data_IF_319914030736
#
_entry.id   IF_319914030736
#
_cell.length_a   1.000
_cell.length_b   1.000
_cell.length_c   1.000
_cell.angle_alpha   90.00
_cell.angle_beta   90.00
_cell.angle_gamma   90.00
#
_symmetry.space_group_name_H-M   'P 1'
#
loop_
_entity.id
_entity.type
_entity.pdbx_description
1 polymer ?
#
# COMPACT_ATOMS: atom_id res chain seq x y z
N UNK A 1 -20.08 12.84 11.17
CA UNK A 1 -18.99 13.18 12.21
C UNK A 1 -18.70 14.58 11.88
N UNK A 2 -18.33 15.21 11.12
CA UNK A 2 -18.34 16.60 10.88
C UNK A 2 -19.07 17.58 11.92
N UNK A 3 -19.53 17.78 12.50
CA UNK A 3 -20.17 18.85 13.03
C UNK A 3 -20.71 20.33 12.61
N UNK A 4 -19.34 21.04 12.71
CA UNK A 4 -18.85 22.07 12.19
C UNK A 4 -19.11 22.56 10.72
N UNK A 5 -20.18 23.04 10.09
CA UNK A 5 -20.53 23.25 8.35
C UNK A 5 -19.68 24.02 7.71
N UNK A 6 -18.03 24.75 8.33
CA UNK A 6 -17.22 25.09 7.92
C UNK A 6 -16.29 23.86 7.31
N UNK A 7 -15.91 23.48 8.89
CA UNK A 7 -15.33 21.52 8.20
C UNK A 7 -15.76 20.79 6.96
N UNK A 8 -17.44 20.81 7.76
CA UNK A 8 -17.93 20.05 5.96
C UNK A 8 -17.67 20.40 4.72
N UNK A 9 -18.13 22.01 4.75
CA UNK A 9 -17.88 22.40 3.17
C UNK A 9 -16.53 22.20 3.09
N UNK A 10 -15.30 22.40 3.72
CA UNK A 10 -13.81 22.43 3.51
C UNK A 10 -13.48 20.69 3.08
N UNK A 11 -14.34 20.06 3.69
CA UNK A 11 -13.94 18.56 3.36
C UNK A 11 -14.95 17.66 2.13
N UNK A 12 -15.85 18.35 1.78
CA UNK A 12 -16.53 18.36 0.53
C UNK A 12 -15.65 18.70 -0.78
N UNK A 13 -15.44 19.75 -0.46
CA UNK A 13 -14.05 20.68 -1.49
C UNK A 13 -12.76 19.14 -1.35
N UNK A 14 -12.21 18.95 -0.20
CA UNK A 14 -11.38 18.19 -0.26
C UNK A 14 -11.61 16.22 -1.64
N UNK A 15 -12.88 16.07 -1.18
CA UNK A 15 -13.38 14.86 -1.82
C UNK A 15 -13.19 14.87 -3.41
N UNK A 16 -14.19 16.65 -3.74
CA UNK A 16 -14.50 16.59 -5.29
C UNK A 16 -12.73 16.85 -5.90
N UNK A 17 -11.62 17.01 -5.15
CA UNK A 17 -10.20 17.17 -5.68
C UNK A 17 -9.27 16.50 -4.96
N UNK A 18 -9.74 14.87 -4.41
CA UNK A 18 -9.03 13.68 -4.33
C UNK A 18 -8.58 13.11 -5.28
N UNK A 19 -9.53 13.00 -6.75
CA UNK A 19 -9.01 12.09 -8.09
C UNK A 19 -9.53 10.64 -7.46
N UNK A 20 -9.95 10.57 -6.71
CA UNK A 20 -10.29 9.40 -6.26
C UNK A 20 -12.12 8.97 -6.75
N UNK A 21 -12.27 8.30 -7.49
CA UNK A 21 -14.05 7.43 -8.10
C UNK A 21 -14.11 6.63 -7.32
N UNK A 22 -13.92 5.23 -6.47
CA UNK A 22 -13.40 4.39 -6.04
C UNK A 22 -12.85 4.43 -4.50
N UNK A 23 -13.57 3.61 -3.89
CA UNK A 23 -12.25 3.08 -2.77
C UNK A 23 -12.90 1.68 -2.58
N UNK A 24 -12.51 0.61 -1.91
CA UNK A 24 -12.68 -0.64 -1.43
C UNK A 24 -12.58 -0.84 -0.12
N UNK A 25 -13.57 -1.31 0.78
CA UNK A 25 -13.50 -1.81 1.52
C UNK A 25 -14.05 -3.69 1.84
N UNK A 26 -13.78 -3.87 2.86
CA UNK A 26 -13.86 -5.51 3.18
C UNK A 26 -15.70 -5.86 4.37
N UNK A 27 -15.57 -4.42 4.68
CA UNK A 27 -16.54 -3.75 5.24
C UNK A 27 -17.90 -3.69 4.09
N UNK A 28 -18.99 -4.01 4.21
CA UNK A 28 -20.35 -3.72 3.67
C UNK A 28 -20.94 -2.25 4.23
N UNK A 29 -20.90 -1.04 3.08
CA UNK A 29 -21.00 0.12 3.64
C UNK A 29 -22.88 0.01 3.71
N UNK A 30 -23.77 0.97 4.96
CA UNK A 30 -24.99 0.93 4.93
C UNK A 30 -25.58 1.87 3.62
N UNK A 31 -26.28 1.64 3.01
CA UNK A 31 -26.81 2.20 1.50
C UNK A 31 -28.12 2.63 1.48
N UNK A 32 -28.42 3.23 2.63
CA UNK A 32 -29.74 3.53 2.72
C UNK A 32 -29.69 5.67 2.56
N UNK A 33 -30.58 5.91 2.44
CA UNK A 33 -31.10 7.81 2.95
C UNK A 33 -31.24 8.16 4.08
N UNK A 34 -31.48 6.93 5.40
CA UNK A 34 -32.01 7.46 6.88
C UNK A 34 -31.03 7.41 7.70
N UNK A 35 -31.12 7.85 8.45
CA UNK A 35 -30.77 7.52 9.56
C UNK A 35 -30.14 6.33 10.31
N UNK A 36 -28.95 6.10 10.33
CA UNK A 36 -28.49 4.69 10.71
C UNK A 36 -27.43 4.67 12.28
N UNK A 37 -27.50 3.94 12.82
CA UNK A 37 -26.89 3.88 14.07
C UNK A 37 -25.21 3.13 13.80
N UNK A 38 -25.35 2.95 12.66
CA UNK A 38 -24.10 2.35 12.17
C UNK A 38 -23.47 2.94 10.99
N UNK A 39 -22.05 2.81 10.42
CA UNK A 39 -21.62 3.44 9.43
C UNK A 39 -21.70 2.01 8.12
N UNK A 40 -21.48 0.83 8.63
CA UNK A 40 -21.57 -0.32 8.06
C UNK A 40 -23.08 -1.38 8.29
N UNK A 41 -23.24 -2.06 7.29
CA UNK A 41 -24.09 -2.67 7.62
C UNK A 41 -24.50 -4.56 8.49
N UNK A 42 -23.02 -4.45 8.82
CA UNK A 42 -22.82 -5.05 10.32
C UNK A 42 -22.52 -4.79 11.51
N UNK A 43 -23.15 -3.54 12.11
CA UNK A 43 -23.30 -2.44 12.96
C UNK A 43 -21.47 -2.50 13.46
N UNK A 44 -20.28 -2.93 13.00
CA UNK A 44 -19.04 -2.61 13.32
C UNK A 44 -19.00 -1.29 13.57
N UNK A 45 -19.18 -0.03 13.46
CA UNK A 45 -18.89 1.06 13.39
C UNK A 45 -20.30 1.82 13.85
N UNK A 46 -20.54 1.87 14.96
CA UNK A 46 -21.82 1.72 16.03
C UNK A 46 -21.11 3.20 16.00
N UNK A 47 -22.32 4.28 15.85
CA UNK A 47 -22.23 6.51 16.35
C UNK A 47 -22.30 6.23 17.57
N UNK A 48 -21.38 6.62 18.22
CA UNK A 48 -20.72 7.29 19.24
C UNK A 48 -20.06 5.71 19.94
N UNK A 49 -19.95 4.94 19.70
CA UNK A 49 -19.50 3.65 20.08
C UNK A 49 -18.60 2.18 19.37
N UNK A 50 -17.52 3.00 19.05
CA UNK A 50 -16.66 3.04 18.15
C UNK A 50 -15.89 1.46 18.24
N UNK A 51 -15.45 0.46 17.43
CA UNK A 51 -15.08 -0.71 18.44
C UNK A 51 -13.59 -0.19 18.49
N UNK A 52 -12.95 -0.83 19.76
CA UNK A 52 -11.64 -0.29 20.51
C UNK A 52 -10.72 -1.73 19.56
N UNK A 53 -9.72 -1.61 19.97
CA UNK A 53 -7.96 -2.31 19.64
C UNK A 53 -8.48 -3.80 18.96
N UNK A 54 -8.59 -4.05 20.22
CA UNK A 54 -9.25 -5.54 20.21
C UNK A 54 -10.14 -6.43 19.46
N UNK A 55 -11.23 -5.88 19.23
CA UNK A 55 -12.23 -6.02 18.83
C UNK A 55 -11.82 -5.88 16.84
N UNK A 56 -11.22 -5.02 16.62
CA UNK A 56 -10.66 -4.57 15.44
C UNK A 56 -9.23 -5.93 14.56
N UNK A 57 -8.74 -6.27 16.20
CA UNK A 57 -8.00 -7.14 15.66
C UNK A 57 -8.72 -8.38 15.24
N UNK A 58 -10.08 -8.84 16.51
CA UNK A 58 -10.44 -9.97 16.05
C UNK A 58 -11.24 -10.09 14.48
N UNK A 59 -11.61 -8.74 14.15
CA UNK A 59 -11.98 -8.78 12.68
C UNK A 59 -10.94 -9.00 11.74
N UNK A 60 -9.88 -8.58 12.03
CA UNK A 60 -8.83 -8.76 10.93
C UNK A 60 -8.50 -9.87 10.94
N UNK A 61 -8.44 -10.83 12.17
CA UNK A 61 -8.04 -12.22 11.79
C UNK A 61 -9.40 -13.07 11.24
N UNK A 62 -10.24 -12.95 11.59
CA UNK A 62 -11.78 -13.13 10.75
C UNK A 62 -11.49 -13.04 9.26
N UNK A 63 -11.00 -11.29 8.40
CA UNK A 63 -11.45 -10.78 7.38
C UNK A 63 -10.00 -11.36 6.07
N UNK A 64 -8.78 -10.98 7.07
CA UNK A 64 -7.89 -11.24 6.41
C UNK A 64 -7.63 -12.09 5.13
N UNK A 65 -7.52 -13.20 5.78
CA UNK A 65 -7.03 -14.10 5.45
C UNK A 65 -8.02 -14.74 3.92
N UNK A 66 -9.37 -14.30 3.71
CA UNK A 66 -10.21 -14.22 2.88
C UNK A 66 -9.73 -13.53 1.77
N UNK A 67 -9.21 -11.62 2.12
CA UNK A 67 -8.28 -11.21 0.93
C UNK A 67 -7.46 -11.97 0.27
N UNK A 68 -6.50 -12.28 1.50
CA UNK A 68 -5.37 -12.15 1.56
C UNK A 68 -5.53 -14.06 0.29
N UNK A 69 -6.17 -15.20 0.62
CA UNK A 69 -6.79 -16.15 -0.67
C UNK A 69 -6.70 -15.70 -1.89
N UNK A 70 -7.96 -14.62 -2.06
CA UNK A 70 -8.13 -14.52 -3.23
C UNK A 70 -7.05 -13.31 -3.97
N UNK A 71 -6.58 -12.88 -3.44
CA UNK A 71 -4.80 -12.28 -4.16
C UNK A 71 -3.69 -13.46 -4.60
N UNK A 72 -3.79 -14.14 -3.59
CA UNK A 72 -2.84 -15.40 -4.12
C UNK A 72 -3.59 -15.99 -5.36
N UNK A 73 -4.57 -16.34 -5.14
CA UNK A 73 -5.11 -17.29 -6.38
C UNK A 73 -5.72 -17.00 -7.52
N UNK A 74 -5.12 -15.19 -7.41
CA UNK A 74 -4.87 -14.54 -8.58
C UNK A 74 -4.07 -14.62 -9.27
N UNK A 75 -2.93 -15.05 -8.97
CA UNK A 75 -1.60 -15.76 -9.40
C UNK A 75 -1.74 -16.73 -10.31
N UNK A 76 -2.87 -17.35 -10.42
CA UNK A 76 -2.72 -18.78 -11.02
C UNK A 76 -1.63 -19.57 -11.27
N UNK A 77 -1.10 -20.03 -10.37
CA UNK A 77 0.26 -20.43 -10.04
C UNK A 77 -0.02 -21.77 -10.51
N UNK A 78 0.86 -22.53 -11.56
CA UNK A 78 0.70 -23.78 -11.81
C UNK A 78 2.03 -24.57 -10.85
N UNK A 79 1.35 -26.13 -11.21
CA UNK A 79 1.91 -26.38 -9.81
C UNK A 79 3.50 -26.81 -9.51
N UNK A 80 4.23 -26.46 -11.14
CA UNK A 80 5.63 -26.48 -10.18
C UNK A 80 6.11 -24.60 -9.80
N UNK A 81 5.34 -24.23 -10.35
CA UNK A 81 5.64 -22.44 -8.92
C UNK A 81 5.50 -22.79 -7.99
N UNK A 82 4.21 -23.44 -7.99
CA UNK A 82 3.54 -23.44 -6.10
C UNK A 82 4.71 -24.55 -5.27
N UNK A 83 5.31 -26.00 -6.17
CA UNK A 83 6.12 -26.13 -5.37
C UNK A 83 7.83 -25.73 -5.90
N UNK A 84 7.59 -24.74 -6.23
CA UNK A 84 9.28 -23.87 -6.30
C UNK A 84 8.99 -23.29 -4.94
N UNK A 85 7.84 -22.43 -4.04
CA UNK A 85 7.69 -21.66 -3.21
C UNK A 85 8.79 -22.38 -2.07
N UNK A 86 9.88 -21.17 -1.98
CA UNK A 86 10.56 -21.49 -0.67
C UNK A 86 10.79 -20.61 0.20
N UNK A 87 9.68 -19.38 0.49
CA UNK A 87 9.85 -18.49 1.13
C UNK A 87 8.40 -17.41 0.46
N UNK A 88 8.25 -17.08 1.90
CA UNK A 88 6.34 -16.23 2.18
C UNK A 88 7.05 -14.90 2.27
N UNK A 89 7.22 -14.15 1.66
CA UNK A 89 6.75 -12.17 2.24
C UNK A 89 5.61 -12.00 2.49
N UNK A 90 4.76 -11.61 3.98
CA UNK A 90 3.92 -10.80 3.89
C UNK A 90 4.24 -9.57 4.58
N UNK A 91 3.91 -8.24 4.19
CA UNK A 91 3.45 -7.20 4.24
C UNK A 91 2.18 -6.52 5.05
N UNK A 92 2.23 -6.13 5.64
CA UNK A 92 0.66 -5.40 6.87
C UNK A 92 1.07 -4.52 7.63
N UNK A 93 0.35 -3.54 7.95
CA UNK A 93 0.20 -2.42 8.84
C UNK A 93 -0.94 -2.26 9.51
N UNK A 94 -1.86 -2.93 8.67
CA UNK A 94 -3.21 -2.74 9.73
C UNK A 94 -3.39 -4.02 10.40
N UNK A 95 -3.09 -5.01 10.74
CA UNK A 95 -3.38 -5.94 12.28
C UNK A 95 -2.44 -6.99 11.78
N UNK A 96 -2.33 -7.75 12.79
CA UNK A 96 -1.18 -8.68 13.38
C UNK A 96 -2.14 -9.79 14.21
N UNK A 97 -1.47 -10.56 14.21
CA UNK A 97 -1.75 -12.21 14.91
C UNK A 97 -1.30 -13.34 14.58
N UNK A 98 -0.91 -14.34 15.59
CA UNK A 98 0.20 -15.06 15.55
C UNK A 98 -0.34 -16.57 16.13
N UNK A 99 -0.16 -17.84 15.51
CA UNK A 99 -0.18 -17.99 14.24
C UNK A 99 -0.77 -17.22 12.95
N UNK A 100 0.02 -16.54 12.11
CA UNK A 100 -0.41 -15.00 11.46
C UNK A 100 -0.74 -15.46 9.64
N UNK A 101 -1.05 -14.38 8.62
CA UNK A 101 -1.06 -14.13 7.26
C UNK A 101 -0.11 -15.49 6.74
N UNK A 102 1.35 -15.57 7.24
CA UNK A 102 1.92 -16.40 6.39
C UNK A 102 1.53 -17.76 6.82
N UNK A 103 0.86 -18.20 8.08
CA UNK A 103 0.55 -19.62 7.79
C UNK A 103 -0.32 -19.93 7.33
N UNK A 104 -1.21 -18.76 7.34
CA UNK A 104 -2.75 -19.30 6.06
C UNK A 104 -2.66 -19.41 5.05
N UNK A 105 -1.34 -18.32 4.02
CA UNK A 105 -0.83 -18.82 2.91
C UNK A 105 0.18 -20.06 2.57
N UNK A 106 0.56 -20.41 3.82
CA UNK A 106 1.15 -22.25 3.65
C UNK A 106 0.09 -23.39 3.54
N UNK A 107 -0.74 -22.59 4.31
CA UNK A 107 -1.71 -23.72 4.58
C UNK A 107 -2.86 -24.20 3.32
N UNK A 108 -2.86 -22.41 2.46
CA UNK A 108 -3.78 -22.54 1.78
C UNK A 108 -3.49 -23.03 0.27
N UNK A 109 -1.86 -22.72 0.02
CA UNK A 109 -1.35 -23.21 -1.15
C UNK A 109 -0.80 -24.96 -0.78
N UNK A 110 -0.78 -25.55 0.20
CA UNK A 110 -0.37 -26.68 0.73
C UNK A 110 1.19 -26.76 0.52
N UNK A 111 1.79 -25.55 1.10
CA UNK A 111 3.56 -25.38 1.11
C UNK A 111 4.34 -26.64 2.00
N UNK A 112 5.38 -26.72 1.42
CA UNK A 112 6.54 -27.59 2.58
C UNK A 112 6.22 -26.40 3.88
N UNK A 113 6.21 -27.40 4.83
CA UNK A 113 6.63 -27.72 6.26
C UNK A 113 8.01 -26.49 6.53
N UNK A 114 8.78 -26.45 5.67
CA UNK A 114 10.55 -26.19 5.64
C UNK A 114 10.21 -24.58 5.10
N UNK A 115 9.14 -23.97 4.34
CA UNK A 115 9.03 -22.96 4.01
C UNK A 115 9.73 -21.86 4.73
N UNK A 116 10.07 -20.71 4.54
CA UNK A 116 11.09 -19.63 5.35
C UNK A 116 9.50 -18.64 5.06
N UNK A 117 9.09 -17.89 6.61
CA UNK A 117 8.39 -16.90 6.27
C UNK A 117 8.96 -16.27 7.17
N UNK A 118 8.52 -14.49 6.16
CA UNK A 118 9.17 -13.14 7.10
C UNK A 118 7.71 -12.51 7.08
N UNK A 119 7.10 -11.88 7.99
CA UNK A 119 6.22 -10.62 8.46
C UNK A 119 7.09 -9.25 8.32
N UNK A 120 6.62 -8.35 7.90
CA UNK A 120 7.11 -7.06 7.34
C UNK A 120 5.96 -5.90 7.87
N UNK A 121 5.89 -5.62 9.18
CA UNK A 121 4.72 -4.67 9.60
C UNK A 121 5.43 -3.23 9.89
N UNK A 122 4.16 -2.50 10.10
CA UNK A 122 4.59 -1.09 10.44
C UNK A 122 5.60 -0.26 9.58
N UNK A 123 6.43 -0.86 8.43
CA UNK A 123 6.66 -0.06 7.21
C UNK A 123 6.17 1.23 6.61
N UNK A 124 4.63 1.02 6.91
CA UNK A 124 3.69 1.91 6.04
C UNK A 124 3.66 1.68 4.56
N UNK A 125 3.67 2.52 3.70
CA UNK A 125 3.60 2.73 2.28
C UNK A 125 4.65 2.24 0.75
N UNK A 126 5.58 2.29 1.98
CA UNK A 126 7.04 1.55 1.31
C UNK A 126 7.40 0.13 1.47
N UNK A 127 6.35 -0.54 2.66
CA UNK A 127 6.65 -1.63 3.08
C UNK A 127 6.67 -2.71 1.58
N UNK A 128 5.88 -2.40 0.52
CA UNK A 128 6.68 -3.69 -0.70
C UNK A 128 7.21 -3.45 -1.30
N UNK A 129 7.98 -1.90 -1.25
CA UNK A 129 9.68 -2.13 -1.97
C UNK A 129 10.31 -2.50 -0.92
N UNK A 130 10.48 -2.68 0.40
CA UNK A 130 11.09 -3.27 1.44
C UNK A 130 11.46 -4.45 1.35
N UNK A 131 10.00 -5.48 0.79
CA UNK A 131 9.49 -6.36 0.47
C UNK A 131 10.60 -7.09 -0.53
N UNK A 132 10.07 -6.60 -2.12
CA UNK A 132 10.59 -6.31 -3.29
C UNK A 132 12.29 -6.85 -2.89
N UNK A 133 13.17 -5.58 -2.26
CA UNK A 133 14.35 -5.68 -1.83
C UNK A 133 14.75 -7.16 -1.53
N UNK A 134 14.09 -7.38 0.17
CA UNK A 134 14.29 -8.64 0.40
C UNK A 134 14.41 -10.18 -0.52
N UNK A 135 13.32 -9.77 -1.50
CA UNK A 135 12.92 -11.16 -1.95
C UNK A 135 13.48 -10.91 -3.34
N UNK A 136 14.31 -10.39 -3.57
CA UNK A 136 15.39 -10.20 -4.76
C UNK A 136 17.07 -10.72 -3.77
N UNK A 137 17.03 -10.16 -2.86
CA UNK A 137 18.63 -10.12 -2.13
C UNK A 137 18.45 -11.92 -1.53
N UNK A 138 17.07 -12.51 -1.17
CA UNK A 138 16.51 -14.19 -1.34
C UNK A 138 17.40 -14.52 -2.79
N UNK A 139 16.58 -14.19 -3.56
CA UNK A 139 16.72 -14.69 -4.92
C UNK A 139 18.16 -14.77 -5.47
N UNK A 140 18.89 -13.67 -5.28
CA UNK A 140 20.22 -13.38 -5.59
C UNK A 140 21.53 -14.66 -4.66
N UNK A 141 21.16 -14.76 -3.48
CA UNK A 141 21.86 -15.61 -2.75
C UNK A 141 21.21 -17.07 -2.73
N UNK A 142 19.98 -17.50 -2.97
CA UNK A 142 19.73 -18.64 -3.56
C UNK A 142 18.81 -18.44 -5.00
N UNK A 143 19.50 -18.85 -6.37
CA UNK A 143 18.91 -18.90 -7.34
C UNK A 143 17.60 -19.52 -7.64
N UNK A 144 17.84 -21.08 -7.05
CA UNK A 144 16.45 -21.40 -6.89
C UNK A 144 15.60 -21.20 -6.13
N UNK A 145 15.50 -20.10 -5.54
CA UNK A 145 14.57 -19.79 -4.50
C UNK A 145 13.45 -19.28 -5.26
N UNK A 146 11.91 -19.31 -4.82
CA UNK A 146 10.47 -18.71 -5.08
C UNK A 146 10.28 -18.06 -4.59
N UNK A 147 10.06 -16.92 -4.20
CA UNK A 147 9.82 -16.21 -3.12
C UNK A 147 8.04 -15.59 -3.47
N UNK A 148 7.79 -15.93 -2.58
CA UNK A 148 5.99 -15.78 -3.04
C UNK A 148 5.99 -14.41 -1.70
N UNK A 149 5.49 -13.30 -2.62
CA UNK A 149 5.24 -12.23 -1.32
C UNK A 149 3.83 -11.71 -1.54
N UNK A 150 3.39 -11.31 -0.41
CA UNK A 150 2.12 -11.02 0.32
C UNK A 150 1.91 -9.90 0.53
N UNK A 151 1.28 -8.39 -0.24
CA UNK A 151 0.55 -7.18 0.65
C UNK A 151 -0.57 -7.28 0.57
N UNK A 152 -1.20 -7.13 2.06
CA UNK A 152 -2.49 -6.74 2.66
C UNK A 152 -2.92 -5.61 3.30
N UNK A 153 -4.03 -4.95 3.40
CA UNK A 153 -4.07 -4.03 4.17
C UNK A 153 -5.73 -3.88 4.57
N UNK A 154 -6.26 -3.26 5.68
CA UNK A 154 -7.40 -2.91 5.94
C UNK A 154 -7.58 -2.21 6.82
N UNK A 155 -7.23 -1.00 5.84
CA UNK A 155 -7.22 0.06 6.28
C UNK A 155 -8.16 1.25 6.72
N UNK A 156 -10.02 0.45 6.40
CA UNK A 156 -10.93 0.76 7.00
C UNK A 156 -11.28 0.62 8.27
N UNK A 157 -10.32 -0.66 8.59
CA UNK A 157 -10.69 -1.37 9.94
C UNK A 157 -10.15 -0.23 11.10
N UNK A 158 -9.02 0.66 10.58
CA UNK A 158 -8.97 2.17 11.40
C UNK A 158 -10.12 2.97 11.66
N UNK A 159 -10.88 2.99 10.96
CA UNK A 159 -11.38 3.93 10.98
C UNK A 159 -12.23 5.02 12.07
N UNK A 160 -11.78 5.88 12.76
CA UNK A 160 -12.72 6.80 14.21
C UNK A 160 -13.64 7.44 13.51
N UNK A 161 -14.11 7.65 14.91
CA UNK A 161 -14.86 8.69 15.31
C UNK A 161 -14.05 10.16 16.01
N UNK A 162 -13.98 10.64 14.67
CA UNK A 162 -13.01 12.24 15.05
C UNK A 162 -14.01 13.53 14.70
N UNK A 163 -13.57 14.58 15.32
CA UNK A 163 -13.76 16.12 14.87
C UNK A 163 -12.45 16.65 14.25
N UNK A 164 -11.45 16.08 14.58
CA UNK A 164 -10.32 16.34 13.73
C UNK A 164 -9.94 16.15 12.35
N UNK A 165 -9.70 17.04 11.68
CA UNK A 165 -10.07 17.52 10.16
C UNK A 165 -9.24 16.81 9.18
N UNK A 166 -7.70 16.57 9.65
CA UNK A 166 -6.48 16.14 9.21
C UNK A 166 -6.86 15.05 9.20
N UNK A 167 -7.40 13.99 10.30
CA UNK A 167 -7.68 12.29 10.71
C UNK A 167 -8.93 12.01 9.74
N UNK A 168 -9.51 13.12 9.58
CA UNK A 168 -11.03 12.68 8.61
C UNK A 168 -10.52 12.79 7.06
N UNK A 169 -9.83 13.64 7.03
CA UNK A 169 -9.39 13.93 5.48
C UNK A 169 -8.00 12.42 5.52
N UNK A 170 -7.35 11.64 6.27
CA UNK A 170 -6.36 10.73 5.87
C UNK A 170 -7.51 9.57 5.71
N UNK A 171 -8.54 9.48 6.31
CA UNK A 171 -9.74 8.42 6.02
C UNK A 171 -10.49 8.67 4.49
N UNK A 172 -10.06 10.05 3.84
CA UNK A 172 -10.88 10.05 2.20
C UNK A 172 -10.03 9.16 1.59
N UNK A 173 -8.84 9.17 1.93
CA UNK A 173 -7.60 8.66 0.56
C UNK A 173 -7.43 7.06 0.38
N UNK A 174 -7.61 6.27 2.07
CA UNK A 174 -7.05 5.32 2.46
C UNK A 174 -8.33 3.98 2.27
N UNK A 175 -7.95 2.94 1.83
CA UNK A 175 -8.76 1.77 1.22
C UNK A 175 -8.08 0.55 1.75
N UNK A 176 -9.29 -0.98 1.69
CA UNK A 176 -8.27 -1.77 1.63
C UNK A 176 -8.19 -2.68 0.13
N UNK A 177 -7.28 -3.45 0.61
CA UNK A 177 -6.54 -4.12 -0.78
C UNK A 177 -5.38 -4.85 -0.07
N UNK A 178 -5.31 -6.21 -1.47
CA UNK A 178 -4.17 -7.23 -1.40
C UNK A 178 -3.88 -7.27 -2.60
N UNK A 179 -2.31 -7.38 -2.80
CA UNK A 179 -1.28 -7.81 -3.95
C UNK A 179 -0.36 -9.25 -3.92
N UNK A 180 -0.50 -10.24 -4.36
CA UNK A 180 0.13 -11.06 -4.27
C UNK A 180 1.18 -10.62 -5.70
N UNK A 181 2.62 -11.25 -5.40
CA UNK A 181 3.39 -11.61 -6.35
C UNK A 181 4.61 -12.48 -6.59
N UNK A 182 5.36 -12.95 -7.05
CA UNK A 182 5.95 -14.45 -6.74
C UNK A 182 7.43 -14.07 -7.43
N UNK A 183 8.56 -13.58 -7.25
CA UNK A 183 9.33 -13.06 -7.25
C UNK A 183 10.42 -14.47 -7.56
N UNK A 184 11.52 -14.71 -8.67
CA UNK A 184 12.24 -16.18 -8.97
C UNK A 184 13.21 -15.46 -9.70
N UNK A 185 14.28 -16.05 -10.34
CA UNK A 185 15.37 -15.76 -11.00
C UNK A 185 15.23 -15.95 -12.12
N UNK A 186 13.86 -16.42 -13.19
CA UNK A 186 13.67 -16.85 -14.45
C UNK A 186 13.59 -14.58 -14.66
N UNK A 187 13.77 -14.65 -16.50
CA UNK A 187 13.83 -13.74 -16.71
C UNK A 187 12.18 -13.29 -17.32
N UNK A 188 11.36 -13.08 -17.05
CA UNK A 188 10.17 -13.01 -17.00
C UNK A 188 9.33 -11.24 -16.21
N UNK A 189 8.74 -10.44 -17.08
CA UNK A 189 8.10 -9.69 -16.45
C UNK A 189 9.32 -8.40 -16.03
N UNK A 190 9.58 -7.97 -14.61
CA UNK A 190 10.26 -6.91 -14.32
C UNK A 190 11.39 -7.51 -13.10
N UNK A 191 12.56 -7.26 -14.06
CA UNK A 191 13.89 -7.79 -13.21
C UNK A 191 14.20 -6.40 -12.54
N UNK A 192 14.44 -6.36 -11.19
CA UNK A 192 14.44 -6.16 -10.04
C UNK A 192 16.50 -5.83 -10.10
N UNK A 193 16.62 -3.90 -10.40
CA UNK A 193 18.02 -3.37 -10.53
C UNK A 193 18.94 -3.23 -9.50
N UNK A 194 18.34 -2.41 -8.40
CA UNK A 194 18.77 -1.83 -7.59
C UNK A 194 17.59 -1.50 -6.48
N UNK A 195 17.98 -0.51 -5.58
CA UNK A 195 17.21 0.12 -4.55
C UNK A 195 17.83 0.90 -3.97
N UNK A 196 16.95 2.30 -3.04
CA UNK A 196 17.96 3.15 -2.86
C UNK A 196 16.61 3.73 -1.94
N UNK A 197 17.19 4.54 -0.43
CA UNK A 197 16.38 4.84 0.80
C UNK A 197 16.59 5.95 1.34
N UNK A 198 15.81 6.98 1.24
CA UNK A 198 16.25 8.37 1.92
C UNK A 198 15.29 8.89 2.61
N UNK A 199 15.87 8.91 4.43
CA UNK A 199 14.97 9.53 5.39
C UNK A 199 15.00 11.01 5.17
N UNK A 200 14.31 12.23 5.05
CA UNK A 200 14.30 13.28 5.36
C UNK A 200 14.35 13.39 7.00
N UNK A 201 15.25 14.27 7.44
CA UNK A 201 15.79 15.04 8.43
C UNK A 201 14.38 15.74 9.26
N UNK A 202 14.43 16.04 10.07
CA UNK A 202 13.03 16.34 11.25
C UNK A 202 11.65 16.76 10.43
N UNK A 203 11.30 15.31 9.78
CA UNK A 203 10.21 14.97 9.18
C UNK A 203 9.24 13.99 9.89
N UNK A 204 9.91 13.36 11.05
CA UNK A 204 9.04 12.32 11.70
C UNK A 204 7.73 12.39 11.77
N UNK A 205 7.20 13.77 12.25
CA UNK A 205 5.73 13.85 12.66
C UNK A 205 4.98 13.93 12.16
N UNK A 206 5.61 13.64 10.40
CA UNK A 206 4.52 14.19 9.46
C UNK A 206 3.65 12.97 9.23
N UNK A 207 4.22 11.74 9.00
CA UNK A 207 3.44 10.61 8.64
C UNK A 207 3.60 9.82 10.02
N UNK A 208 2.05 9.31 10.81
CA UNK A 208 2.68 8.34 11.88
C UNK A 208 1.68 7.25 11.74
N UNK A 209 2.10 6.24 12.80
CA UNK A 209 1.42 5.12 12.29
C UNK A 209 1.24 4.47 13.89
N UNK A 210 0.55 4.56 15.21
CA UNK A 210 0.13 4.28 16.09
C UNK A 210 -0.61 3.42 16.92
N UNK A 211 -0.68 2.08 17.35
CA UNK A 211 -1.95 1.76 18.32
C UNK A 211 -1.95 2.46 19.39
N UNK A 212 -3.42 2.61 19.53
CA UNK A 212 -4.23 3.20 20.44
C UNK A 212 -4.95 1.93 20.67
N UNK A 213 -5.75 2.94 21.91
CA UNK A 213 -7.25 2.15 22.70
C UNK A 213 -8.42 2.00 21.63
N UNK A 214 -8.63 2.77 20.85
CA UNK A 214 -9.63 3.12 19.82
C UNK A 214 -9.41 2.49 18.36
N UNK A 215 -8.18 1.68 17.99
CA UNK A 215 -7.82 1.44 16.64
C UNK A 215 -6.13 1.58 16.60
N UNK A 216 -5.98 1.95 15.00
CA UNK A 216 -4.38 2.56 14.86
C UNK A 216 -4.55 4.08 14.27
N UNK A 217 -4.30 4.57 15.40
CA UNK A 217 -4.05 6.18 15.15
C UNK A 217 -3.16 6.70 13.70
N UNK A 218 -3.70 7.39 12.81
CA UNK A 218 -3.05 7.84 10.99
C UNK A 218 -3.21 9.36 11.46
N UNK A 219 -1.69 10.00 11.41
CA UNK A 219 -1.47 11.04 11.17
C UNK A 219 -0.92 11.18 9.79
N UNK A 220 -1.21 11.91 8.82
CA UNK A 220 -0.90 12.12 7.46
C UNK A 220 -1.21 13.50 7.47
N UNK A 221 -0.06 14.37 7.46
CA UNK A 221 -0.30 15.59 7.74
C UNK A 221 -0.34 16.55 6.30
N UNK A 222 -0.96 17.66 5.89
CA UNK A 222 -1.21 18.21 5.09
C UNK A 222 -0.12 18.75 4.10
N UNK A 223 1.73 18.53 5.09
CA UNK A 223 2.68 19.14 4.82
C UNK A 223 3.41 17.95 4.14
N UNK A 224 2.88 16.84 3.95
CA UNK A 224 3.84 15.79 3.15
C UNK A 224 3.95 15.91 2.10
N UNK A 225 3.25 16.79 1.00
CA UNK A 225 3.81 16.84 -0.28
C UNK A 225 4.85 18.04 -0.69
N UNK A 226 4.50 19.23 -0.05
CA UNK A 226 5.74 20.01 0.17
C UNK A 226 7.00 19.36 0.41
N UNK A 227 7.10 18.90 1.72
CA UNK A 227 8.33 17.97 2.23
C UNK A 227 9.03 17.28 0.99
N UNK A 228 8.12 16.68 1.06
CA UNK A 228 8.23 15.56 -0.58
C UNK A 228 9.30 16.29 -2.03
N UNK A 229 8.58 17.05 -2.22
CA UNK A 229 9.00 18.33 -3.64
C UNK A 229 10.40 18.84 -2.99
N UNK A 230 10.26 19.15 -2.14
CA UNK A 230 12.16 19.95 -1.52
C UNK A 230 12.92 19.02 -1.48
N UNK A 231 12.33 17.50 -1.05
CA UNK A 231 13.53 16.42 -0.60
C UNK A 231 13.63 16.06 -2.11
N UNK A 232 13.02 15.62 -3.20
CA UNK A 232 13.23 15.31 -4.47
C UNK A 232 13.91 16.26 -5.17
N UNK A 233 13.94 17.46 -5.01
CA UNK A 233 15.16 18.25 -5.40
C UNK A 233 16.66 18.32 -4.65
N UNK A 234 16.33 18.07 -3.17
CA UNK A 234 17.60 18.29 -2.70
C UNK A 234 18.68 16.94 -2.57
N UNK A 235 18.23 15.36 -3.61
CA UNK A 235 18.73 14.25 -3.06
C UNK A 235 19.25 14.30 -3.54
N UNK A 236 20.33 13.33 -4.00
CA UNK A 236 20.84 12.31 -4.81
C UNK A 236 20.15 10.81 -5.26
N UNK A 237 18.63 11.24 -4.75
CA UNK A 237 18.01 10.20 -4.90
C UNK A 237 17.36 9.57 -6.65
N UNK A 238 17.81 10.52 -7.24
CA UNK A 238 16.94 10.74 -8.79
C UNK A 238 17.98 11.76 -9.37
N UNK A 239 19.59 11.13 -9.54
CA UNK A 239 20.97 11.54 -9.89
C UNK A 239 20.76 11.17 -11.48
N UNK A 240 20.26 9.80 -11.58
CA UNK A 240 20.40 8.87 -12.79
C UNK A 240 18.75 9.11 -13.51
N UNK A 241 18.18 9.81 -13.93
CA UNK A 241 16.85 10.11 -13.93
C UNK A 241 16.32 10.23 -15.63
N UNK A 242 17.14 10.20 -16.15
CA UNK A 242 17.54 10.65 -17.95
C UNK A 242 16.93 9.25 -18.70
N UNK A 243 17.29 7.99 -17.96
CA UNK A 243 17.18 6.89 -18.54
C UNK A 243 15.74 6.01 -18.54
N UNK A 244 14.77 6.51 -17.87
CA UNK A 244 13.56 5.99 -17.01
C UNK A 244 12.40 6.93 -18.15
N UNK A 245 12.08 5.40 -18.62
CA UNK A 245 10.44 5.55 -19.51
C UNK A 245 9.42 4.75 -18.28
N UNK A 246 9.16 4.15 -17.19
CA UNK A 246 8.61 4.21 -16.35
C UNK A 246 8.34 4.53 -15.09
N UNK A 247 7.54 5.23 -14.79
CA UNK A 247 7.49 5.68 -13.23
C UNK A 247 5.89 4.81 -12.43
N UNK A 248 6.68 4.21 -11.90
CA UNK A 248 5.80 3.71 -10.81
C UNK A 248 5.13 4.16 -9.33
N UNK A 249 5.11 5.35 -9.31
CA UNK A 249 4.55 5.75 -8.47
C UNK A 249 3.24 5.82 -7.65
N UNK A 250 3.76 5.49 -6.27
CA UNK A 250 2.90 5.22 -4.71
C UNK A 250 2.16 6.31 -4.58
N UNK A 251 0.82 6.17 -5.42
CA UNK A 251 -0.46 7.25 -5.28
C UNK A 251 -0.91 7.66 -3.74
N UNK A 252 -0.29 8.09 -2.83
CA UNK A 252 -0.55 8.25 -1.37
C UNK A 252 -1.46 9.69 -1.03
N UNK A 253 -1.84 9.74 -2.48
CA UNK A 253 -2.82 10.67 -2.91
C UNK A 253 -2.71 11.59 -3.50
N UNK A 254 -3.15 12.25 -4.40
CA UNK A 254 -3.58 13.29 -5.64
C UNK A 254 -2.28 14.13 -5.57
N UNK A 255 -2.15 14.73 -4.28
CA UNK A 255 -1.17 16.06 -3.60
C UNK A 255 0.14 15.35 -3.73
N UNK A 256 0.27 14.29 -3.52
CA UNK A 256 1.51 13.49 -3.58
C UNK A 256 2.15 13.18 -5.08
N UNK A 257 1.26 12.63 -5.73
CA UNK A 257 1.82 12.28 -7.27
C UNK A 257 1.73 14.05 -7.74
N UNK A 258 1.00 14.82 -7.96
CA UNK A 258 1.65 16.32 -8.15
C UNK A 258 2.88 16.80 -7.94
N UNK A 259 3.07 16.46 -6.25
CA UNK A 259 4.35 16.93 -5.76
C UNK A 259 5.44 16.20 -6.56
N UNK A 260 5.47 15.24 -6.69
CA UNK A 260 6.55 14.16 -7.92
C UNK A 260 6.54 14.32 -9.08
N UNK A 261 5.47 14.53 -9.41
CA UNK A 261 5.27 15.18 -10.95
C UNK A 261 6.29 16.36 -10.93
N UNK A 262 5.69 17.88 -10.32
CA UNK A 262 6.65 18.79 -10.29
C UNK A 262 8.31 18.61 -10.19
N UNK A 263 8.40 18.04 -8.74
CA UNK A 263 9.32 17.52 -7.92
C UNK A 263 10.66 17.28 -9.43
N UNK A 264 10.32 16.35 -9.84
CA UNK A 264 10.89 15.76 -11.06
C UNK A 264 11.08 15.83 -12.24
N UNK A 265 10.30 17.23 -12.61
CA UNK A 265 9.82 17.83 -13.53
C UNK A 265 9.53 16.67 -14.85
N UNK A 266 8.41 16.13 -14.85
CA UNK A 266 7.92 14.86 -15.07
C UNK A 266 7.12 15.05 -16.30
N UNK A 267 6.73 14.74 -17.28
CA UNK A 267 5.64 14.77 -18.49
C UNK A 267 4.50 14.38 -18.09
N UNK A 268 3.01 15.27 -18.74
CA UNK A 268 1.42 15.03 -18.04
C UNK A 268 1.62 13.55 -17.48
N UNK A 269 1.79 12.88 -18.85
CA UNK A 269 1.35 11.46 -18.58
C UNK A 269 2.15 10.45 -18.08
N UNK A 270 3.26 10.75 -17.49
CA UNK A 270 4.40 10.00 -16.55
C UNK A 270 3.65 9.15 -15.66
N UNK A 271 2.95 9.73 -14.92
CA UNK A 271 2.17 9.10 -13.64
C UNK A 271 0.93 8.37 -14.15
N UNK A 272 0.13 8.26 -15.35
CA UNK A 272 -0.79 8.22 -15.87
C UNK A 272 -1.60 6.55 -15.18
N UNK A 273 -0.49 5.27 -14.96
CA UNK A 273 -1.03 4.20 -14.63
C UNK A 273 -1.01 4.72 -12.83
N UNK A 274 -0.31 5.66 -11.79
CA UNK A 274 -0.42 5.62 -10.60
C UNK A 274 -1.93 6.78 -10.48
N UNK A 275 -2.15 7.85 -11.13
CA UNK A 275 -3.61 8.36 -11.27
C UNK A 275 -4.34 7.27 -11.55
N UNK A 276 -4.43 6.04 -12.21
CA UNK A 276 -5.49 5.45 -12.63
C UNK A 276 -5.66 4.55 -11.43
N UNK A 277 -4.57 4.07 -11.08
CA UNK A 277 -4.77 3.63 -9.76
C UNK A 277 -5.55 4.27 -8.23
N UNK A 278 -4.90 5.30 -8.39
CA UNK A 278 -5.44 6.04 -7.49
C UNK A 278 -6.86 6.21 -7.52
N UNK A 279 -7.60 6.24 -9.30
CA UNK A 279 -9.05 6.70 -9.25
C UNK A 279 -9.47 5.64 -8.91
N UNK A 280 -9.32 4.44 -9.65
CA UNK A 280 -9.93 3.21 -9.09
C UNK A 280 -10.30 2.25 -7.50
N UNK A 281 -8.92 2.53 -7.19
CA UNK A 281 -8.54 2.35 -5.83
C UNK A 281 -8.47 2.54 -4.14
N UNK A 282 -8.11 4.07 -4.62
CA UNK A 282 -8.01 4.80 -3.47
C UNK A 282 -6.38 4.01 -3.00
N UNK A 283 -5.96 4.24 -2.04
CA UNK A 283 -4.55 4.69 -1.49
C UNK A 283 -5.07 3.12 -0.32
N UNK A 284 -4.31 2.08 -0.93
CA UNK A 284 -4.56 0.92 -0.05
C UNK A 284 -2.53 0.13 0.43
N UNK A 285 -2.14 1.45 1.00
CA UNK A 285 -1.14 1.57 1.82
C UNK A 285 0.42 0.52 1.26
N UNK A 286 0.49 -0.39 1.73
CA UNK A 286 1.50 -1.03 1.20
C UNK A 286 1.08 -2.07 -0.17
N UNK A 287 0.24 -2.23 -0.55
CA UNK A 287 -0.33 -2.88 -1.83
C UNK A 287 -0.29 -2.14 -2.93
N UNK A 288 -0.44 -0.67 -2.63
CA UNK A 288 -0.85 0.26 -4.12
C UNK A 288 0.21 0.42 -4.95
N UNK A 289 1.06 -0.14 -4.83
CA UNK A 289 2.47 0.85 -5.62
C UNK A 289 2.64 -0.77 -6.59
N UNK A 290 2.03 -2.00 -5.76
CA UNK A 290 1.81 -3.30 -6.73
C UNK A 290 0.78 -2.94 -8.07
N UNK A 291 -0.17 -2.96 -7.46
CA UNK A 291 -1.24 -2.39 -8.64
C UNK A 291 -0.56 -1.59 -9.65
N UNK A 292 -0.14 -0.51 -9.29
CA UNK A 292 0.66 0.47 -10.24
C UNK A 292 1.85 -0.59 -11.12
N UNK A 293 2.16 -1.39 -10.72
CA UNK A 293 3.57 -2.51 -11.16
C UNK A 293 2.75 -3.27 -12.18
N UNK A 294 1.97 -4.06 -11.47
CA UNK A 294 1.39 -4.85 -12.33
C UNK A 294 0.51 -4.22 -13.40
N UNK A 295 -0.07 -2.72 -13.69
CA UNK A 295 -1.13 -2.03 -14.57
C UNK A 295 0.07 -1.85 -15.47
N UNK A 296 1.47 -1.53 -15.05
CA UNK A 296 2.73 -1.31 -15.89
C UNK A 296 3.08 -2.12 -16.88
N UNK A 297 3.19 -3.42 -15.95
CA UNK A 297 3.46 -4.98 -16.41
C UNK A 297 2.83 -5.05 -17.68
N UNK A 298 1.73 -4.91 -17.65
CA UNK A 298 0.97 -5.30 -19.00
C UNK A 298 0.87 -4.63 -20.42
N UNK A 299 1.87 -3.10 -20.01
CA UNK A 299 1.86 -2.43 -21.59
C UNK A 299 3.36 -2.41 -21.80
N UNK A 300 4.12 -2.82 -20.48
CA UNK A 300 5.58 -2.69 -20.90
C UNK A 300 6.20 -3.36 -21.79
N UNK A 301 7.69 -2.75 -22.46
CA UNK A 301 8.11 -3.44 -23.55
C UNK A 301 9.53 -3.61 -22.95
N UNK A 302 9.85 -5.18 -23.37
CA UNK A 302 11.17 -5.50 -23.29
C UNK A 302 12.17 -4.69 -23.35
N UNK A 303 13.23 -4.06 -22.43
CA UNK A 303 14.12 -3.28 -22.90
C UNK A 303 13.60 -2.28 -21.81
N UNK A 304 12.35 -1.35 -21.54
CA UNK A 304 12.02 -0.22 -21.09
C UNK A 304 12.33 -0.28 -19.50
N UNK A 305 13.26 0.86 -19.03
CA UNK A 305 13.74 0.72 -17.57
C UNK A 305 12.61 1.85 -16.74
N UNK A 306 12.65 1.40 -15.66
CA UNK A 306 11.58 2.03 -14.23
C UNK A 306 11.99 2.31 -13.41
N UNK A 307 11.41 2.98 -12.35
CA UNK A 307 11.57 3.43 -11.08
C UNK A 307 10.23 3.71 -10.67
N UNK A 308 10.48 2.54 -9.43
CA UNK A 308 9.14 2.53 -8.28
C UNK A 308 9.65 3.27 -7.36
N UNK A 309 8.22 4.07 -6.57
CA UNK A 309 8.58 5.22 -5.68
C UNK A 309 7.54 4.89 -4.75
N UNK A 310 7.67 4.78 -3.21
CA UNK A 310 6.84 4.39 -2.44
C UNK A 310 7.51 5.52 -0.96
N UNK A 311 6.35 6.84 -0.54
CA UNK A 311 6.64 7.24 0.53
C UNK A 311 6.19 6.89 1.97
N UNK A 312 6.33 6.73 3.02
CA UNK A 312 5.84 6.73 4.23
C UNK A 312 6.45 7.34 5.94
N UNK A 313 6.30 6.90 7.07
CA UNK A 313 6.54 7.00 8.11
C UNK A 313 8.39 7.40 8.23
N UNK A 314 8.50 8.58 8.39
CA UNK A 314 10.03 9.16 7.99
C UNK A 314 10.18 10.44 8.26
N UNK A 315 9.68 11.57 7.32
CA UNK A 315 9.21 10.96 6.06
C UNK A 315 10.33 10.30 5.35
N UNK A 316 10.09 8.91 5.02
CA UNK A 316 11.17 8.26 3.87
C UNK A 316 10.80 7.96 2.66
N UNK A 317 11.36 8.27 1.38
CA UNK A 317 11.34 7.33 0.72
C UNK A 317 12.24 6.19 0.36
N UNK A 318 11.28 5.38 -0.31
CA UNK A 318 11.91 4.24 -0.99
C UNK A 318 12.06 4.07 -2.71
N UNK A 319 13.26 3.82 -3.33
CA UNK A 319 12.90 3.27 -4.52
C UNK A 319 13.07 2.05 -4.77
N UNK A 320 13.38 1.88 -6.58
CA UNK A 320 13.29 0.80 -6.81
C UNK A 320 13.85 0.72 -8.35
N UNK A 321 15.04 0.78 -9.00
CA UNK A 321 14.93 0.32 -10.48
C UNK A 321 15.07 -0.82 -10.89
N UNK A 322 14.33 -1.00 -12.28
CA UNK A 322 13.79 -2.34 -12.48
C UNK A 322 13.87 -1.88 -14.46
N UNK A 323 13.62 -3.40 -14.81
CA UNK A 323 13.43 -3.13 -16.31
C UNK A 323 12.67 -4.40 -16.76
N UNK A 324 11.77 -4.06 -18.25
CA UNK A 324 11.31 -4.91 -18.27
C UNK A 324 12.12 -5.79 -18.92
N UNK A 325 11.81 -7.70 -19.08
CA UNK A 325 12.15 -8.54 -19.36
C UNK A 325 11.12 -8.94 -21.00
#
# INVERSE_FOLDING_TARGET
>A
MLTDPRLRSVFRRMVSRADIGHRYSFLNPNKGSGQFSSHDANEFYQLGNFPNTARRMELFEQSAPMLMRKAVDRLALNATERSGITHVLVTCCTGLYAPGLDFEIVDHLGLSAGVERTMIGFMGCYAAINALKLARHIVRSEPGAGVLMVNLELCTLHFQETQDLEQVLSFLVFADGAAASLITAREQGFALDSFKAVTTPETRGLITWKIRGLGFDMLLSGQVPAELGRALHETELMAERDDIDLWAVHPGGRSVLDAVQKGLDLPADALAASREVLSRFGNMSSATVMFVLERMMQQARPGQRGCAMSFGPGLTAETMRFHAV
#
